data_IF_888575216937
#
_entry.id   IF_888575216937
#
_cell.length_a   1.000
_cell.length_b   1.000
_cell.length_c   1.000
_cell.angle_alpha   90.00
_cell.angle_beta   90.00
_cell.angle_gamma   90.00
#
_symmetry.space_group_name_H-M   'P 1'
#
loop_
_entity.id
_entity.type
_entity.pdbx_description
1 polymer ?
#
# COMPACT_ATOMS: atom_id res chain seq x y z
N UNK A 1 -14.44 -1.03 -7.15
CA UNK A 1 -13.30 -0.68 -7.79
C UNK A 1 -13.26 0.71 -7.67
N UNK A 2 -13.51 1.47 -6.26
CA UNK A 2 -13.30 3.04 -6.13
C UNK A 2 -12.43 3.40 -5.41
N UNK A 3 -11.44 2.40 -4.84
CA UNK A 3 -10.32 2.86 -4.00
C UNK A 3 -9.10 2.96 -4.34
N UNK A 4 -8.89 4.69 -4.19
CA UNK A 4 -7.73 5.42 -4.83
C UNK A 4 -6.38 4.18 -4.41
N UNK A 5 -5.25 4.13 -5.01
CA UNK A 5 -4.04 3.83 -4.11
C UNK A 5 -2.88 4.45 -4.68
N UNK A 6 -2.52 5.02 -3.73
CA UNK A 6 -1.30 5.84 -3.79
C UNK A 6 0.49 5.76 -2.90
N UNK A 7 1.16 5.86 -3.79
CA UNK A 7 2.03 5.59 -3.19
C UNK A 7 3.18 6.88 -2.85
N UNK A 8 3.93 6.95 -1.95
CA UNK A 8 4.82 8.23 -1.19
C UNK A 8 6.32 7.91 -2.51
N UNK A 9 6.73 8.69 -2.89
CA UNK A 9 8.15 8.80 -3.21
C UNK A 9 8.83 7.69 -2.90
N UNK A 10 8.59 7.77 -1.85
CA UNK A 10 10.22 7.09 -0.72
C UNK A 10 9.62 5.69 -0.66
N UNK A 11 8.03 6.02 -0.55
CA UNK A 11 7.81 3.99 -0.47
C UNK A 11 8.39 3.38 -2.04
N UNK A 12 8.18 4.74 -2.97
CA UNK A 12 8.65 3.72 -4.23
C UNK A 12 10.04 3.53 -4.23
N UNK A 13 11.47 4.34 -3.62
CA UNK A 13 12.72 3.77 -3.62
C UNK A 13 12.97 2.87 -2.54
N UNK A 14 12.00 2.52 -1.12
CA UNK A 14 12.03 1.08 -0.66
C UNK A 14 11.98 0.06 -1.21
N UNK A 15 10.91 0.24 -2.13
CA UNK A 15 10.55 -1.12 -2.65
C UNK A 15 11.47 -1.44 -3.99
N UNK A 16 12.12 -0.90 -4.10
CA UNK A 16 13.08 -0.73 -5.71
C UNK A 16 14.39 -1.20 -4.63
N UNK A 17 14.54 -0.69 -3.49
CA UNK A 17 16.14 -1.19 -2.98
C UNK A 17 16.08 -2.43 -2.26
N UNK A 18 14.63 -2.48 -1.51
CA UNK A 18 14.45 -3.80 -1.15
C UNK A 18 14.09 -4.61 -2.28
N UNK A 19 13.46 -4.67 -3.57
CA UNK A 19 13.68 -5.45 -4.84
C UNK A 19 15.24 -5.94 -5.30
N UNK A 20 16.42 -5.05 -5.10
CA UNK A 20 17.52 -4.92 -5.14
C UNK A 20 18.03 -5.91 -4.27
N UNK A 21 18.22 -6.11 -3.10
CA UNK A 21 18.49 -6.84 -1.88
C UNK A 21 18.14 -8.21 -2.10
N UNK A 22 16.57 -8.54 -2.39
CA UNK A 22 16.24 -9.45 -3.14
C UNK A 22 17.45 -10.78 -4.00
N UNK A 23 17.55 -9.52 -4.90
CA UNK A 23 18.62 -10.00 -6.30
C UNK A 23 18.00 -10.83 -7.09
N UNK A 24 17.03 -10.47 -7.20
CA UNK A 24 15.07 -11.02 -8.32
C UNK A 24 15.10 -10.02 -8.99
N UNK A 25 15.64 -8.61 -9.53
CA UNK A 25 15.67 -7.66 -10.01
C UNK A 25 14.46 -7.41 -10.38
N UNK A 26 14.03 -6.92 -11.47
CA UNK A 26 12.17 -6.46 -11.90
C UNK A 26 11.67 -7.55 -11.10
N UNK A 27 11.25 -8.59 -10.96
CA UNK A 27 10.74 -9.84 -10.89
C UNK A 27 10.36 -9.56 -9.14
N UNK A 28 11.66 -9.53 -8.21
CA UNK A 28 11.60 -8.88 -7.30
C UNK A 28 10.66 -8.18 -6.88
N UNK A 29 10.54 -7.00 -7.25
CA UNK A 29 9.51 -6.06 -7.14
C UNK A 29 7.63 -6.20 -6.50
N UNK A 30 7.32 -7.32 -7.60
CA UNK A 30 5.98 -8.16 -7.17
C UNK A 30 5.81 -8.79 -6.17
N UNK A 31 7.14 -9.61 -5.94
CA UNK A 31 7.12 -10.31 -4.66
C UNK A 31 7.34 -9.71 -3.40
N UNK A 32 8.04 -8.17 -3.50
CA UNK A 32 7.85 -7.23 -2.26
C UNK A 32 6.48 -6.76 -1.68
N UNK A 33 5.87 -6.30 -3.05
CA UNK A 33 4.79 -6.08 -2.88
C UNK A 33 3.40 -6.77 -2.62
N UNK A 34 3.42 -8.04 -3.11
CA UNK A 34 2.45 -8.82 -2.49
C UNK A 34 2.87 -9.41 -1.41
N UNK A 35 4.31 -9.52 -0.23
CA UNK A 35 4.37 -9.74 0.62
C UNK A 35 4.00 -8.99 2.06
N UNK A 36 4.21 -7.55 1.37
CA UNK A 36 3.37 -6.32 2.17
C UNK A 36 2.19 -5.91 2.10
N UNK A 37 1.68 -6.29 0.65
CA UNK A 37 0.17 -6.08 0.67
C UNK A 37 -0.81 -6.76 0.94
N UNK A 38 -0.65 -7.93 1.22
CA UNK A 38 -1.53 -9.18 0.80
C UNK A 38 -2.73 -9.20 1.54
N UNK A 39 -2.93 -8.55 2.86
CA UNK A 39 -3.99 -8.52 3.80
C UNK A 39 -5.03 -7.39 3.11
N UNK A 40 -4.08 -5.89 3.05
CA UNK A 40 -4.94 -5.01 2.56
C UNK A 40 -5.54 -5.29 0.99
N UNK A 41 -5.23 -5.59 0.01
CA UNK A 41 -5.38 -6.44 -1.30
C UNK A 41 -6.64 -7.17 -0.99
N UNK A 42 -6.85 -8.20 0.21
CA UNK A 42 -7.98 -8.82 0.73
C UNK A 42 -9.13 -8.33 1.10
N UNK A 43 -9.01 -7.33 2.16
CA UNK A 43 -9.69 -6.47 2.74
C UNK A 43 -10.25 -5.71 2.02
N UNK A 44 -9.77 -4.65 1.07
CA UNK A 44 -10.08 -3.97 0.81
C UNK A 44 -11.46 -4.20 -0.25
N UNK A 45 -11.70 -4.96 -1.04
CA UNK A 45 -12.80 -5.61 -2.26
C UNK A 45 -14.23 -5.42 -1.16
N UNK A 46 -13.97 -5.84 0.53
CA UNK A 46 -15.21 -5.83 1.41
C UNK A 46 -15.42 -4.73 2.10
N UNK A 47 -14.56 -3.94 2.04
CA UNK A 47 -14.49 -2.41 2.60
C UNK A 47 -15.32 -1.30 1.43
N UNK A 48 -16.00 -0.59 1.89
CA UNK A 48 -17.05 0.37 1.11
C UNK A 48 -16.65 2.06 1.86
N UNK A 49 -16.18 2.24 3.58
CA UNK A 49 -15.91 2.77 3.59
C UNK A 49 -14.72 3.69 3.71
N UNK A 50 -13.99 2.90 2.88
CA UNK A 50 -12.28 3.68 2.42
C UNK A 50 -12.19 4.32 0.88
N UNK A 51 -12.04 5.71 1.09
CA UNK A 51 -11.66 6.06 0.03
C UNK A 51 -10.09 6.01 -0.71
N UNK A 52 -9.24 5.99 -0.33
CA UNK A 52 -7.59 5.94 -0.18
C UNK A 52 -6.84 5.33 0.39
N UNK A 53 -6.17 4.61 -0.04
CA UNK A 53 -4.93 3.76 0.52
C UNK A 53 -3.54 4.81 0.18
N UNK A 54 -3.12 5.14 1.21
CA UNK A 54 -1.66 5.61 0.81
C UNK A 54 -0.72 5.09 1.45
N UNK A 55 0.25 3.87 0.77
CA UNK A 55 1.46 3.64 1.43
C UNK A 55 2.75 3.98 1.29
N UNK A 56 3.25 4.28 2.54
CA UNK A 56 4.79 5.10 3.06
C UNK A 56 5.68 4.08 2.80
N UNK A 57 7.23 4.30 3.01
CA UNK A 57 8.34 3.62 3.39
C UNK A 57 8.03 2.60 4.27
N UNK A 58 7.77 3.17 5.55
CA UNK A 58 6.86 2.21 6.49
C UNK A 58 6.98 0.94 6.53
N UNK A 59 5.76 0.82 5.13
CA UNK A 59 5.35 -0.46 4.94
C UNK A 59 6.37 -1.45 4.70
N UNK A 60 7.36 -0.94 4.02
CA UNK A 60 8.21 -1.81 3.94
C UNK A 60 9.68 -1.69 4.63
N UNK A 61 9.97 -0.87 5.33
CA UNK A 61 10.97 -1.31 6.18
C UNK A 61 10.74 -1.68 7.76
N UNK A 62 9.34 -1.14 8.31
CA UNK A 62 8.89 -1.46 9.62
C UNK A 62 8.22 -2.39 9.51
N UNK A 63 7.07 -2.94 8.45
CA UNK A 63 5.86 -3.70 8.42
C UNK A 63 4.95 -3.18 8.75
N UNK A 64 4.88 -1.84 8.78
CA UNK A 64 3.92 -0.75 9.22
C UNK A 64 2.50 -0.91 8.90
N UNK A 65 1.17 -0.76 8.81
CA UNK A 65 0.10 -1.21 7.84
C UNK A 65 -0.32 0.31 6.93
N UNK A 66 -0.70 0.66 6.30
CA UNK A 66 -0.81 1.26 5.31
C UNK A 66 -1.84 2.28 5.77
N UNK A 67 -1.69 3.79 5.13
CA UNK A 67 -2.86 4.91 5.91
C UNK A 67 -3.67 4.60 5.18
N UNK A 68 -4.66 4.47 5.70
CA UNK A 68 -6.66 4.18 5.59
C UNK A 68 -7.25 5.56 5.37
N UNK A 69 -7.71 6.34 4.60
CA UNK A 69 -8.36 7.43 4.49
C UNK A 69 -9.88 6.79 4.02
N UNK A 70 -10.59 7.66 4.36
CA UNK A 70 -12.11 7.09 4.89
C UNK A 70 -12.86 8.27 3.69
N UNK A 71 -14.30 7.59 3.37
CA UNK A 71 -15.01 8.65 2.75
C UNK A 71 -15.72 9.54 4.12
N UNK A 72 -15.48 11.02 3.89
CA UNK A 72 -15.68 11.68 4.73
C UNK A 72 -17.15 12.02 4.86
N UNK A 73 -17.46 11.43 6.17
CA UNK A 73 -19.01 11.57 6.37
C UNK A 73 -19.82 13.10 6.28
N UNK A 74 -20.56 13.18 5.51
CA UNK A 74 -21.51 14.03 5.59
C UNK A 74 -21.80 14.44 6.91
N UNK A 75 -21.13 15.57 7.45
CA UNK A 75 -22.26 15.84 8.88
C UNK A 75 -22.81 16.75 8.21
N UNK A 76 -24.47 16.15 8.30
CA UNK A 76 -26.02 16.75 8.02
C UNK A 76 -25.63 17.55 9.28
N UNK A 77 -25.81 19.02 8.46
CA UNK A 77 -25.94 20.29 8.87
C UNK A 77 -27.46 20.47 8.68
#
# INVERSE_FOLDING_TARGET
>A
ENVKLKFTENAIRAIAEKAISHKTGARGLRSVLEEHMLDIMFELPSRKDIREVVINEKVFTNNEKPLLVYHKQKQAS
#
